data_IF_564074110479
#
_entry.id   IF_564074110479
#
_cell.length_a   1.000
_cell.length_b   1.000
_cell.length_c   1.000
_cell.angle_alpha   90.00
_cell.angle_beta   90.00
_cell.angle_gamma   90.00
#
_symmetry.space_group_name_H-M   'P 1'
#
loop_
_entity.id
_entity.type
_entity.pdbx_description
1 polymer ?
#
# COMPACT_ATOMS: atom_id res chain seq x y z
N UNK A 1 -14.52 19.41 -15.22
CA UNK A 1 -14.56 19.88 -13.47
C UNK A 1 -15.51 19.01 -13.01
N UNK A 2 -15.40 17.81 -12.46
CA UNK A 2 -16.55 16.97 -11.58
C UNK A 2 -16.46 16.63 -9.96
N UNK A 3 -17.24 16.96 -9.20
CA UNK A 3 -17.44 16.51 -7.79
C UNK A 3 -17.28 15.11 -7.83
N UNK A 4 -17.90 14.02 -9.14
CA UNK A 4 -17.38 12.74 -8.94
C UNK A 4 -16.55 12.16 -10.42
N UNK A 5 -16.12 11.27 -9.90
CA UNK A 5 -14.89 10.46 -11.16
C UNK A 5 -16.00 10.30 -12.19
N UNK A 6 -15.37 10.59 -13.69
CA UNK A 6 -16.04 10.46 -14.91
C UNK A 6 -16.14 8.92 -14.86
N UNK A 7 -15.88 8.06 -13.87
CA UNK A 7 -15.50 6.96 -14.00
C UNK A 7 -16.11 6.03 -13.03
N UNK A 8 -16.54 4.78 -12.63
CA UNK A 8 -16.88 4.01 -11.99
C UNK A 8 -15.49 3.21 -11.21
N UNK A 9 -15.22 4.02 -9.70
CA UNK A 9 -14.07 3.61 -9.55
C UNK A 9 -13.89 2.26 -8.77
N UNK A 10 -14.71 1.58 -8.67
CA UNK A 10 -14.68 -0.12 -8.21
C UNK A 10 -13.54 -0.95 -8.48
N UNK A 11 -12.44 -2.09 -8.00
CA UNK A 11 -11.44 -2.55 -8.46
C UNK A 11 -10.51 -1.67 -9.24
N UNK A 12 -10.03 -0.12 -8.73
CA UNK A 12 -9.34 0.35 -10.03
C UNK A 12 -7.66 0.01 -9.03
N UNK A 13 -6.41 0.73 -9.83
CA UNK A 13 -5.53 1.22 -9.36
C UNK A 13 -5.54 2.41 -8.85
N UNK A 14 -4.67 2.51 -7.96
CA UNK A 14 -4.34 4.36 -7.51
C UNK A 14 -3.43 4.81 -7.28
N UNK A 15 -2.66 5.85 -7.41
CA UNK A 15 -1.16 6.02 -6.81
C UNK A 15 -1.08 7.81 -6.78
N UNK A 16 -0.64 7.50 -5.21
CA UNK A 16 -0.94 9.63 -5.18
C UNK A 16 0.69 10.41 -5.72
N UNK A 17 0.27 11.42 -6.63
CA UNK A 17 1.09 12.10 -7.69
C UNK A 17 1.82 13.65 -6.23
N UNK A 18 2.94 13.01 -6.78
CA UNK A 18 3.83 14.68 -5.82
C UNK A 18 3.51 15.57 -5.55
N UNK A 19 2.43 15.93 -6.10
CA UNK A 19 1.46 17.02 -6.02
C UNK A 19 0.40 16.90 -4.74
N UNK A 20 -0.04 15.80 -4.59
CA UNK A 20 -0.79 14.96 -3.50
C UNK A 20 -2.02 14.95 -4.30
N UNK A 21 -2.15 15.22 -5.83
CA UNK A 21 -3.42 14.79 -6.46
C UNK A 21 -3.05 12.81 -5.99
N UNK A 22 -4.77 12.20 -6.53
CA UNK A 22 -4.63 10.99 -6.81
C UNK A 22 -4.91 10.73 -8.23
N UNK A 23 -4.30 9.55 -8.84
CA UNK A 23 -4.53 8.98 -9.90
C UNK A 23 -5.24 7.81 -9.76
N UNK A 24 -6.39 7.82 -10.16
CA UNK A 24 -7.31 6.37 -10.41
C UNK A 24 -7.73 6.00 -11.76
N UNK A 25 -7.23 4.43 -11.80
CA UNK A 25 -6.99 4.00 -13.43
C UNK A 25 -8.12 2.86 -13.34
N UNK A 26 -8.85 1.93 -14.20
CA UNK A 26 -8.83 1.08 -14.66
C UNK A 26 -10.59 0.50 -13.31
N UNK A 27 -10.39 -0.37 -13.34
CA UNK A 27 -11.72 -1.16 -12.17
C UNK A 27 -12.27 -1.29 -13.35
N UNK A 28 -13.77 -0.94 -12.78
CA UNK A 28 -15.21 -1.34 -13.48
C UNK A 28 -15.16 -0.61 -14.84
N UNK A 29 -14.99 0.80 -14.66
CA UNK A 29 -14.38 0.93 -15.91
C UNK A 29 -12.93 1.15 -16.65
N UNK A 30 -12.83 -0.16 -17.06
CA UNK A 30 -11.36 -1.08 -16.89
C UNK A 30 -10.41 0.14 -18.10
N UNK A 31 -10.42 0.94 -19.04
CA UNK A 31 -9.74 1.57 -19.89
C UNK A 31 -9.07 3.34 -18.94
N UNK A 32 -10.84 3.71 -18.22
CA UNK A 32 -10.35 5.17 -17.86
C UNK A 32 -9.88 5.37 -17.05
N UNK A 33 -9.18 6.84 -16.75
CA UNK A 33 -8.14 7.37 -15.63
C UNK A 33 -8.63 8.37 -15.08
N UNK A 34 -8.98 8.78 -14.00
CA UNK A 34 -9.51 9.90 -13.32
C UNK A 34 -8.76 10.39 -12.87
N UNK A 35 -8.34 11.76 -11.92
CA UNK A 35 -7.39 12.49 -11.38
C UNK A 35 -8.49 13.36 -10.06
N UNK A 36 -7.98 12.84 -9.02
CA UNK A 36 -8.72 13.34 -8.11
C UNK A 36 -7.56 14.62 -7.41
N UNK A 37 -8.04 15.55 -7.29
CA UNK A 37 -7.71 17.01 -7.10
C UNK A 37 -7.90 17.21 -5.41
N UNK A 38 -7.61 16.92 -4.48
CA UNK A 38 -8.14 17.23 -2.88
C UNK A 38 -7.94 18.35 -1.89
N UNK A 39 -7.38 19.56 -3.22
CA UNK A 39 -7.18 20.90 -2.47
C UNK A 39 -8.39 21.93 -3.24
N UNK A 40 -8.97 21.39 -4.36
CA UNK A 40 -10.02 21.50 -5.05
C UNK A 40 -11.17 21.12 -5.20
N UNK A 41 -11.24 20.16 -4.26
CA UNK A 41 -11.99 18.83 -4.25
C UNK A 41 -12.95 18.91 -5.79
N UNK A 42 -12.13 18.42 -6.78
CA UNK A 42 -12.69 18.20 -7.82
C UNK A 42 -11.95 17.27 -8.61
N UNK A 43 -12.58 16.00 -9.78
CA UNK A 43 -11.88 15.29 -10.10
C UNK A 43 -11.67 15.51 -11.82
N UNK A 44 -10.64 15.60 -12.40
CA UNK A 44 -10.19 15.76 -14.39
C UNK A 44 -10.07 14.41 -14.92
N UNK A 45 -10.37 13.85 -15.72
CA UNK A 45 -10.18 13.05 -16.57
C UNK A 45 -9.18 13.29 -17.42
N UNK A 46 -8.12 11.91 -17.40
CA UNK A 46 -6.69 11.89 -17.88
C UNK A 46 -7.01 11.02 -19.53
N UNK A 47 -5.74 10.32 -19.92
CA UNK A 47 -5.95 9.74 -20.65
C UNK A 47 -5.80 8.68 -20.60
N UNK A 48 -6.98 7.68 -21.50
CA UNK A 48 -7.27 6.21 -21.23
C UNK A 48 -5.92 5.64 -21.37
N UNK A 49 -6.22 4.11 -20.60
CA UNK A 49 -5.03 3.16 -20.77
C UNK A 49 -5.23 2.31 -22.25
N UNK A 50 -4.16 2.31 -22.36
CA UNK A 50 -4.00 1.35 -23.70
C UNK A 50 -4.51 -0.06 -23.29
N UNK A 51 -4.30 -0.39 -22.74
CA UNK A 51 -4.72 -2.01 -21.93
C UNK A 51 -5.55 -2.11 -21.19
N UNK A 52 -7.10 -2.27 -21.51
CA UNK A 52 -8.24 -1.64 -19.93
C UNK A 52 -7.60 -3.02 -19.02
N UNK A 53 -7.79 -2.82 -17.89
CA UNK A 53 -7.59 -3.67 -16.54
C UNK A 53 -8.42 -3.48 -15.18
N UNK A 54 -8.80 -3.94 -14.36
CA UNK A 54 -9.00 -3.84 -12.71
C UNK A 54 -8.17 -4.96 -11.92
N UNK A 55 -7.65 -4.60 -10.67
CA UNK A 55 -7.18 -5.23 -9.89
C UNK A 55 -5.17 -4.90 -10.25
N UNK A 56 -5.12 -3.92 -10.90
CA UNK A 56 -3.80 -3.80 -11.29
C UNK A 56 -2.94 -3.23 -10.26
N UNK A 57 -1.34 -3.26 -9.93
CA UNK A 57 -1.04 -2.70 -8.94
C UNK A 57 -0.40 -1.78 -9.69
N UNK A 58 -0.32 -0.56 -8.88
CA UNK A 58 0.54 0.87 -9.28
C UNK A 58 1.60 1.25 -8.63
N UNK A 59 2.78 2.08 -9.13
CA UNK A 59 4.20 2.41 -8.82
C UNK A 59 3.91 3.91 -8.74
N UNK A 60 4.39 4.99 -8.12
CA UNK A 60 4.47 6.54 -8.58
C UNK A 60 5.51 6.53 -8.54
N UNK A 61 6.34 6.97 -9.64
CA UNK A 61 7.96 7.06 -9.97
C UNK A 61 8.41 8.32 -9.46
N UNK A 62 9.67 8.71 -9.41
CA UNK A 62 10.19 9.86 -8.40
C UNK A 62 9.84 10.99 -9.60
N UNK A 63 9.95 11.11 -10.90
CA UNK A 63 9.43 11.86 -12.02
C UNK A 63 7.81 12.07 -11.76
N UNK A 64 6.91 11.57 -11.21
CA UNK A 64 6.18 11.61 -10.97
C UNK A 64 5.04 10.36 -12.54
N UNK A 65 5.73 9.99 -12.57
CA UNK A 65 5.22 8.74 -13.79
C UNK A 65 4.69 7.90 -13.06
N UNK A 66 3.52 7.17 -13.27
CA UNK A 66 2.82 6.12 -12.90
C UNK A 66 3.12 5.06 -13.80
N UNK A 67 3.67 3.76 -13.06
CA UNK A 67 3.87 2.40 -13.67
C UNK A 67 2.70 1.69 -12.99
N UNK A 68 1.66 1.03 -14.13
CA UNK A 68 0.85 0.37 -13.58
C UNK A 68 1.09 -1.29 -14.57
N UNK A 69 0.92 -2.61 -13.57
CA UNK A 69 1.28 -3.93 -13.58
C UNK A 69 -0.19 -5.23 -13.69
N UNK A 70 0.14 -5.64 -14.72
CA UNK A 70 -1.41 -6.58 -14.18
C UNK A 70 -2.49 -5.80 -14.34
N UNK A 71 -3.30 -6.68 -14.06
CA UNK A 71 -5.05 -6.61 -13.59
C UNK A 71 -5.96 -7.19 -14.58
N UNK A 72 -6.16 -8.38 -14.48
CA UNK A 72 -6.92 -9.47 -15.55
C UNK A 72 -8.30 -9.23 -14.63
N UNK A 73 -9.03 -8.59 -14.14
CA UNK A 73 -10.14 -8.52 -13.35
C UNK A 73 -11.17 -8.23 -14.51
N UNK A 74 -10.87 -7.33 -15.10
CA UNK A 74 -11.75 -6.26 -15.84
C UNK A 74 -10.98 -6.15 -17.38
N UNK A 75 -11.86 -5.73 -18.12
CA UNK A 75 -11.31 -5.34 -19.63
C UNK A 75 -10.55 -6.52 -20.29
N UNK A 76 -10.72 -8.04 -20.03
CA UNK A 76 -10.31 -9.59 -20.49
C UNK A 76 -9.33 -9.97 -20.00
N UNK A 77 -9.35 -11.07 -19.85
CA UNK A 77 -8.17 -12.02 -19.11
C UNK A 77 -7.31 -12.22 -20.56
N UNK A 78 -6.04 -12.09 -19.87
CA UNK A 78 -4.82 -12.11 -20.93
C UNK A 78 -3.53 -11.41 -20.87
N UNK A 79 -3.03 -11.85 -19.07
CA UNK A 79 -1.71 -11.44 -18.87
C UNK A 79 -1.27 -10.14 -19.25
N UNK A 80 -1.72 -9.16 -18.62
CA UNK A 80 -1.88 -7.51 -19.40
C UNK A 80 -0.43 -7.05 -19.25
N UNK A 81 0.05 -6.58 -20.53
CA UNK A 81 1.28 -5.99 -20.79
C UNK A 81 1.26 -4.77 -19.82
N UNK A 82 2.51 -4.06 -19.64
CA UNK A 82 2.48 -3.11 -18.80
C UNK A 82 2.65 -1.76 -19.21
N UNK A 83 1.89 -0.58 -18.25
CA UNK A 83 2.17 0.30 -18.82
C UNK A 83 2.60 1.84 -18.01
N UNK A 84 2.99 2.54 -18.91
CA UNK A 84 3.87 4.01 -17.96
C UNK A 84 2.92 5.01 -18.20
N UNK A 85 2.11 5.53 -17.33
CA UNK A 85 1.77 7.23 -17.61
C UNK A 85 2.15 8.78 -17.07
N UNK A 86 1.93 9.18 -17.75
CA UNK A 86 2.77 10.96 -18.15
C UNK A 86 2.18 11.75 -18.39
N UNK A 87 1.70 12.83 -17.29
CA UNK A 87 0.80 13.92 -17.60
C UNK A 87 0.90 14.46 -18.86
N UNK A 88 1.26 14.34 -19.54
CA UNK A 88 2.19 15.33 -20.76
C UNK A 88 1.56 14.42 -21.93
N UNK A 89 2.09 13.12 -22.06
CA UNK A 89 1.34 12.27 -23.29
C UNK A 89 0.74 10.97 -22.59
N UNK A 90 0.24 10.94 -21.98
CA UNK A 90 -1.13 9.91 -21.22
C UNK A 90 0.15 8.64 -20.95
N UNK A 91 -0.58 7.70 -21.42
CA UNK A 91 -0.40 6.54 -21.54
C UNK A 91 0.36 5.86 -22.39
N UNK A 92 1.66 4.90 -21.73
CA UNK A 92 2.33 4.09 -22.86
C UNK A 92 2.93 2.89 -22.72
N UNK A 93 2.84 1.77 -24.00
CA UNK A 93 2.75 0.56 -23.60
C UNK A 93 4.66 0.01 -23.00
N UNK A 94 4.54 -0.68 -22.33
CA UNK A 94 6.23 -1.44 -22.45
C UNK A 94 5.70 -2.96 -23.02
N UNK A 95 6.42 -2.56 -24.35
CA UNK A 95 6.39 -4.10 -24.66
C UNK A 95 6.92 -4.78 -24.15
N UNK A 96 8.30 -4.72 -23.67
CA UNK A 96 9.12 -5.21 -23.06
C UNK A 96 8.84 -5.99 -21.82
N UNK A 97 7.72 -5.71 -21.43
CA UNK A 97 7.01 -6.19 -20.06
C UNK A 97 5.95 -6.69 -19.76
N UNK A 98 6.10 -8.57 -19.72
CA UNK A 98 4.99 -9.35 -20.04
C UNK A 98 4.05 -9.58 -18.74
N UNK A 99 2.89 -9.39 -18.72
CA UNK A 99 2.57 -9.78 -17.33
C UNK A 99 2.67 -11.12 -16.76
N UNK A 100 2.89 -12.20 -18.13
CA UNK A 100 3.03 -13.55 -17.87
C UNK A 100 4.32 -13.83 -16.50
N UNK A 101 5.14 -13.33 -17.23
CA UNK A 101 6.82 -13.04 -16.31
C UNK A 101 6.23 -12.33 -14.96
N UNK A 102 5.54 -11.85 -14.61
CA UNK A 102 5.28 -11.71 -13.33
C UNK A 102 4.35 -11.73 -12.63
N UNK A 103 3.31 -12.81 -12.94
CA UNK A 103 2.06 -13.51 -12.74
C UNK A 103 2.62 -14.43 -11.69
N UNK A 104 1.90 -14.64 -10.60
CA UNK A 104 1.74 -15.77 -9.66
C UNK A 104 0.69 -17.08 -10.17
N UNK A 105 1.24 -18.16 -9.64
CA UNK A 105 0.32 -19.75 -10.06
C UNK A 105 -0.51 -19.79 -9.18
N UNK A 106 -1.68 -18.53 -9.70
CA UNK A 106 -3.11 -18.80 -9.01
C UNK A 106 -3.94 -20.07 -9.55
N UNK A 107 -4.63 -21.06 -9.14
CA UNK A 107 -5.41 -21.96 -9.58
C UNK A 107 -6.75 -21.44 -10.83
N UNK A 108 -7.72 -20.46 -10.53
CA UNK A 108 -7.49 -19.45 -11.02
C UNK A 108 -7.48 -19.27 -12.52
N UNK A 109 -5.85 -19.02 -13.04
CA UNK A 109 -5.48 -18.95 -13.89
C UNK A 109 -5.39 -17.42 -14.10
N UNK A 110 -4.85 -16.76 -15.24
CA UNK A 110 -4.97 -15.43 -15.37
C UNK A 110 -5.47 -14.49 -14.65
N UNK A 111 -7.03 -14.89 -14.60
CA UNK A 111 -8.21 -13.83 -14.16
C UNK A 111 -7.39 -13.79 -12.88
N UNK A 112 -6.36 -14.37 -11.80
CA UNK A 112 -5.72 -13.94 -10.77
C UNK A 112 -4.64 -14.08 -10.58
N UNK A 113 -3.99 -14.63 -11.31
CA UNK A 113 -2.87 -14.44 -11.48
C UNK A 113 -1.19 -13.49 -11.79
N UNK A 114 -2.40 -12.30 -12.32
CA UNK A 114 -1.58 -10.96 -12.51
C UNK A 114 -2.24 -9.46 -11.39
N UNK A 115 -3.04 -10.31 -10.90
CA UNK A 115 -3.74 -9.07 -9.93
C UNK A 115 -2.74 -8.48 -8.45
N UNK A 116 -3.18 -7.67 -8.15
CA UNK A 116 -2.22 -6.94 -7.23
C UNK A 116 -0.96 -6.78 -6.46
N UNK A 117 -0.43 -6.19 -7.58
CA UNK A 117 0.99 -6.43 -7.87
C UNK A 117 1.67 -5.90 -6.61
N UNK A 118 2.80 -5.96 -5.99
CA UNK A 118 3.53 -5.09 -4.96
C UNK A 118 4.90 -4.14 -5.69
N UNK A 119 4.40 -3.33 -5.80
CA UNK A 119 5.00 -2.63 -6.72
C UNK A 119 5.88 -1.20 -5.80
N UNK A 120 7.32 -1.06 -5.61
CA UNK A 120 7.96 -0.36 -5.29
C UNK A 120 8.95 0.38 -6.24
N UNK A 121 9.06 1.94 -6.28
CA UNK A 121 9.72 2.77 -7.24
C UNK A 121 11.03 2.83 -6.35
N UNK A 122 12.24 2.68 -7.28
CA UNK A 122 13.10 2.63 -6.71
C UNK A 122 14.21 4.29 -7.24
N UNK A 123 13.68 3.98 -8.33
CA UNK A 123 14.33 5.16 -9.06
C UNK A 123 13.23 5.45 -10.13
N UNK A 124 13.13 6.84 -10.82
CA UNK A 124 12.93 6.91 -12.28
C UNK A 124 12.59 6.04 -13.45
N UNK A 125 13.31 4.73 -13.54
CA UNK A 125 13.94 4.09 -14.00
C UNK A 125 13.41 2.56 -13.75
N UNK A 126 13.44 2.55 -12.58
CA UNK A 126 13.33 0.82 -11.50
C UNK A 126 12.57 0.81 -11.00
N UNK A 127 11.50 -0.05 -10.89
CA UNK A 127 10.70 -0.64 -9.99
C UNK A 127 10.67 -1.94 -9.61
N UNK A 128 10.70 -2.15 -8.17
CA UNK A 128 10.59 -3.58 -7.45
C UNK A 128 9.37 -4.22 -7.62
N UNK A 129 8.75 -5.17 -8.35
CA UNK A 129 7.83 -6.30 -8.20
C UNK A 129 8.49 -6.93 -7.11
N UNK A 130 7.84 -7.11 -5.95
CA UNK A 130 8.35 -8.12 -4.69
C UNK A 130 7.36 -8.83 -4.66
N UNK A 131 6.63 -9.08 -5.46
CA UNK A 131 4.76 -10.40 -5.62
C UNK A 131 3.76 -9.67 -6.00
N UNK A 132 3.09 -10.19 -5.89
CA UNK A 132 2.55 -11.47 -5.24
C UNK A 132 3.35 -12.61 -5.35
N UNK A 133 4.23 -13.16 -6.67
CA UNK A 133 4.68 -14.45 -7.11
C UNK A 133 6.07 -14.79 -6.16
N UNK A 134 6.34 -15.75 -5.83
CA UNK A 134 7.94 -15.83 -5.30
C UNK A 134 8.75 -15.13 -6.14
N UNK A 135 8.86 -15.22 -6.73
CA UNK A 135 10.15 -14.45 -8.07
C UNK A 135 9.73 -13.23 -7.60
N UNK A 136 10.69 -12.42 -7.54
CA UNK A 136 10.99 -10.79 -7.71
C UNK A 136 11.41 -10.63 -8.69
N UNK A 137 11.61 -9.06 -9.26
CA UNK A 137 11.43 -8.49 -10.29
C UNK A 137 12.10 -7.23 -10.06
N UNK A 138 13.32 -7.04 -11.05
CA UNK A 138 12.88 -5.62 -11.18
C UNK A 138 12.56 -5.19 -12.66
N UNK A 139 11.80 -3.63 -12.80
CA UNK A 139 10.76 -3.55 -14.20
C UNK A 139 11.55 -1.90 -14.56
N UNK A 140 12.68 -2.34 -15.36
CA UNK A 140 13.03 -1.29 -16.11
C UNK A 140 12.42 -0.99 -16.62
N UNK A 141 11.55 0.67 -16.76
CA UNK A 141 10.93 1.21 -17.46
C UNK A 141 11.17 2.02 -18.87
N UNK A 142 12.58 1.94 -18.88
CA UNK A 142 12.98 2.52 -20.41
C UNK A 142 12.52 2.30 -21.47
N UNK A 143 12.75 3.13 -22.35
CA UNK A 143 11.88 3.05 -23.95
C UNK A 143 10.73 2.05 -23.38
N UNK A 144 10.72 0.49 -24.28
CA UNK A 144 9.60 -0.94 -24.44
C UNK A 144 10.15 -1.47 -22.97
N UNK A 145 10.72 -1.12 -21.96
CA UNK A 145 10.89 -1.83 -20.68
C UNK A 145 11.11 -2.89 -20.88
N UNK A 146 12.13 -3.47 -19.53
CA UNK A 146 12.31 -5.16 -19.65
C UNK A 146 12.07 -5.47 -18.54
N UNK A 147 12.16 -6.60 -18.41
CA UNK A 147 12.40 -7.54 -16.82
C UNK A 147 13.79 -7.89 -16.16
N UNK A 148 14.17 -7.33 -15.04
CA UNK A 148 15.42 -8.32 -14.78
C UNK A 148 14.88 -9.09 -13.25
N UNK A 149 15.93 -10.33 -13.28
CA UNK A 149 15.75 -11.24 -11.79
C UNK A 149 15.71 -10.55 -10.69
N UNK A 150 15.30 -10.50 -9.51
CA UNK A 150 15.78 -9.83 -8.65
C UNK A 150 15.67 -10.88 -7.44
N UNK A 151 15.63 -12.29 -7.45
CA UNK A 151 15.71 -13.19 -7.09
C UNK A 151 14.47 -13.64 -6.19
N UNK A 152 14.26 -14.78 -5.58
CA UNK A 152 13.47 -15.30 -4.87
C UNK A 152 12.97 -14.80 -3.16
N UNK A 153 11.60 -14.12 -3.21
CA UNK A 153 11.16 -13.89 -2.02
C UNK A 153 11.60 -15.07 -0.49
N UNK A 154 12.90 -15.47 -0.83
CA UNK A 154 13.28 -16.65 0.35
C UNK A 154 12.93 -17.55 0.11
N UNK A 155 12.25 -18.06 1.60
CA UNK A 155 11.10 -19.17 1.93
C UNK A 155 9.74 -19.40 1.13
N UNK A 156 9.51 -17.87 1.44
CA UNK A 156 7.76 -17.50 0.97
C UNK A 156 7.37 -17.44 -0.50
N UNK A 157 6.58 -18.55 -0.42
CA UNK A 157 5.85 -18.82 -1.79
C UNK A 157 5.30 -18.10 -2.26
N UNK A 158 4.24 -18.06 -3.21
CA UNK A 158 3.40 -17.32 -4.06
C UNK A 158 2.29 -16.95 -2.73
N UNK A 159 1.97 -15.47 -2.38
CA UNK A 159 1.30 -14.61 -1.39
C UNK A 159 0.04 -13.96 -1.70
N UNK A 160 -1.10 -14.36 -2.24
CA UNK A 160 -1.56 -13.22 -3.01
C UNK A 160 -2.56 -12.76 -1.76
N UNK A 161 -3.05 -11.76 -1.79
CA UNK A 161 -4.09 -10.82 -0.95
C UNK A 161 -2.78 -10.72 0.29
N UNK A 162 -1.53 -10.61 0.11
CA UNK A 162 -0.38 -10.44 1.26
C UNK A 162 -0.15 -9.21 1.02
N UNK A 163 0.86 -8.17 1.98
CA UNK A 163 0.41 -7.33 2.15
C UNK A 163 2.32 -7.07 2.58
N UNK A 164 2.74 -5.91 1.70
CA UNK A 164 3.89 -5.24 1.66
C UNK A 164 3.90 -3.90 2.21
N UNK A 165 4.77 -4.09 3.08
CA UNK A 165 4.96 -2.10 3.53
C UNK A 165 6.24 -1.72 3.43
N UNK A 166 7.10 -0.42 2.66
CA UNK A 166 8.29 0.16 3.25
C UNK A 166 8.76 0.87 4.31
N UNK A 167 9.42 0.08 5.05
CA UNK A 167 9.60 0.52 6.65
C UNK A 167 10.92 1.13 6.72
N UNK A 168 11.88 1.69 6.17
CA UNK A 168 12.78 2.16 5.47
C UNK A 168 13.17 2.53 3.73
N UNK A 169 14.26 3.23 3.63
CA UNK A 169 14.41 3.27 2.03
C UNK A 169 14.94 2.31 1.09
N UNK A 170 15.04 1.21 1.93
CA UNK A 170 15.32 -0.06 1.10
C UNK A 170 14.93 -1.25 1.70
N UNK A 171 14.18 -1.40 2.11
CA UNK A 171 13.64 -2.09 3.24
C UNK A 171 11.87 -2.32 3.20
N UNK A 172 11.64 -3.45 2.80
CA UNK A 172 9.98 -4.12 2.86
C UNK A 172 9.91 -4.76 3.73
N UNK A 173 8.62 -4.79 4.57
CA UNK A 173 8.04 -5.71 5.50
C UNK A 173 6.93 -6.73 4.61
N UNK A 174 6.81 -7.71 4.26
CA UNK A 174 6.14 -8.66 4.05
C UNK A 174 5.61 -9.18 4.75
N UNK A 175 4.27 -9.40 4.91
CA UNK A 175 3.20 -10.41 6.00
C UNK A 175 2.20 -11.24 5.20
N UNK A 176 1.66 -12.17 5.63
CA UNK A 176 0.16 -12.87 5.82
C UNK A 176 0.73 -13.08 3.82
N UNK A 177 -0.31 -13.23 3.12
CA UNK A 177 -1.08 -14.03 1.70
C UNK A 177 -1.09 -15.45 1.81
N UNK A 178 -1.47 -16.02 0.74
CA UNK A 178 -2.19 -16.90 0.79
C UNK A 178 -2.11 -17.48 -0.75
N UNK A 179 -1.86 -19.15 -0.95
CA UNK A 179 -1.58 -19.60 -2.15
C UNK A 179 -2.24 -19.27 -3.56
N UNK A 180 -3.50 -18.91 -2.98
CA UNK A 180 -4.65 -18.67 -4.05
C UNK A 180 -5.46 -17.63 -3.49
N UNK A 181 -5.77 -16.25 -4.18
CA UNK A 181 -6.88 -15.51 -4.40
C UNK A 181 -7.94 -16.03 -3.23
N UNK A 182 -8.57 -17.46 -3.47
CA UNK A 182 -9.80 -17.56 -3.00
C UNK A 182 -9.43 -18.38 -2.01
N UNK A 183 -8.06 -18.76 -1.71
CA UNK A 183 -7.58 -19.50 -0.51
C UNK A 183 -7.99 -19.42 0.91
N UNK A 184 -8.67 -20.25 1.58
CA UNK A 184 -8.75 -20.05 3.06
C UNK A 184 -7.55 -20.42 3.87
N UNK A 185 -6.40 -20.65 3.31
CA UNK A 185 -5.23 -20.98 3.99
C UNK A 185 -4.22 -20.24 3.94
N UNK A 186 -4.27 -18.74 4.69
CA UNK A 186 -3.46 -18.03 4.95
C UNK A 186 -2.08 -18.12 5.39
N UNK A 187 -1.14 -17.67 4.87
CA UNK A 187 -0.01 -17.99 5.65
C UNK A 187 0.54 -16.82 6.89
N UNK A 188 1.19 -17.26 8.78
CA UNK A 188 1.22 -16.28 9.24
C UNK A 188 2.83 -15.79 9.05
N UNK A 189 3.56 -16.34 8.04
CA UNK A 189 4.95 -16.01 7.84
C UNK A 189 4.96 -13.93 7.19
N UNK A 190 6.08 -13.72 8.06
CA UNK A 190 6.51 -12.30 7.65
C UNK A 190 8.27 -12.38 7.28
N UNK A 191 8.30 -11.27 6.65
CA UNK A 191 9.99 -11.46 5.86
C UNK A 191 10.21 -9.82 6.05
N UNK A 192 11.65 -9.76 5.82
CA UNK A 192 12.10 -8.57 5.74
C UNK A 192 12.66 -8.72 4.13
N UNK A 193 12.37 -7.70 3.40
CA UNK A 193 13.02 -7.45 2.03
C UNK A 193 14.29 -6.15 1.92
N UNK A 194 15.51 -7.08 1.77
CA UNK A 194 16.70 -5.44 2.21
C UNK A 194 16.83 -5.98 0.22
N UNK A 195 16.51 -4.54 -0.30
CA UNK A 195 16.94 -4.09 -1.84
C UNK A 195 18.13 -3.52 -2.13
N UNK A 196 18.89 -2.65 -1.00
CA UNK A 196 19.51 -2.47 -1.03
C UNK A 196 20.49 -1.28 -2.19
N UNK A 197 21.20 -1.61 -3.41
CA UNK A 197 21.71 -0.66 -4.40
C UNK A 197 20.28 -1.24 -5.59
N UNK A 198 19.57 -1.73 -5.34
CA UNK A 198 18.75 -1.50 -6.13
C UNK A 198 19.18 -2.90 -7.49
N UNK A 199 19.42 -2.31 -8.39
CA UNK A 199 19.49 -3.84 -9.46
C UNK A 199 20.80 -3.82 -9.77
N UNK A 200 21.77 -3.13 -9.27
CA UNK A 200 23.18 -3.24 -8.91
C UNK A 200 23.63 -4.45 -7.99
N UNK A 201 22.78 -5.04 -6.86
CA UNK A 201 22.96 -5.88 -5.86
C UNK A 201 21.73 -7.08 -5.62
N UNK A 202 22.37 -8.14 -5.10
CA UNK A 202 21.52 -8.68 -4.72
C UNK A 202 20.63 -8.85 -3.62
N UNK A 203 19.29 -8.80 -3.50
CA UNK A 203 17.93 -8.62 -2.66
C UNK A 203 18.39 -9.71 -1.12
N UNK A 204 18.50 -8.80 -0.20
CA UNK A 204 18.60 -9.95 0.90
C UNK A 204 17.26 -10.19 1.58
N UNK A 205 16.91 -11.41 1.64
CA UNK A 205 15.58 -11.54 2.35
C UNK A 205 15.57 -12.56 3.89
N UNK A 206 15.43 -11.66 4.62
CA UNK A 206 15.73 -12.66 5.73
C UNK A 206 13.77 -12.98 6.76
N UNK A 207 13.99 -14.05 6.68
CA UNK A 207 12.68 -14.86 7.73
C UNK A 207 12.43 -13.82 8.97
N UNK A 208 11.14 -13.39 9.44
CA UNK A 208 11.57 -12.80 10.55
C UNK A 208 10.43 -13.39 11.74
N UNK A 209 10.16 -13.20 12.62
CA UNK A 209 9.08 -13.91 13.93
C UNK A 209 7.56 -14.28 12.96
N UNK A 210 6.51 -15.04 13.07
CA UNK A 210 5.41 -15.26 12.13
C UNK A 210 4.86 -14.20 13.46
N UNK A 211 3.42 -13.87 12.69
CA UNK A 211 2.02 -13.67 13.18
C UNK A 211 1.60 -14.18 14.36
N UNK A 212 1.47 -13.92 15.01
CA UNK A 212 0.36 -14.82 16.02
C UNK A 212 -1.27 -15.17 14.92
N UNK A 213 -1.13 -14.36 13.98
CA UNK A 213 -3.15 -14.90 13.53
C UNK A 213 -1.86 -14.95 11.92
N UNK A 214 -2.73 -15.95 10.63
CA UNK A 214 -2.65 -15.75 9.27
C UNK A 214 -3.93 -15.00 8.87
N UNK A 215 -3.75 -14.06 8.52
CA UNK A 215 -4.44 -12.79 7.77
C UNK A 215 -5.25 -13.32 6.68
N UNK A 216 -6.80 -13.22 7.39
CA UNK A 216 -7.61 -13.86 6.35
C UNK A 216 -8.41 -13.01 5.42
N UNK A 217 -8.33 -12.69 4.21
CA UNK A 217 -9.31 -11.91 3.12
C UNK A 217 -10.90 -12.88 2.80
N UNK A 218 -11.24 -13.12 3.27
CA UNK A 218 -12.37 -14.66 3.10
C UNK A 218 -13.31 -13.41 2.12
N UNK A 219 -13.67 -14.08 0.57
CA UNK A 219 -14.75 -13.50 -0.08
C UNK A 219 -15.90 -14.07 0.08
N UNK A 220 -17.10 -13.51 0.20
CA UNK A 220 -18.23 -13.64 -0.43
C UNK A 220 -18.63 -14.12 -1.95
N UNK A 221 -18.56 -15.48 -2.36
CA UNK A 221 -19.18 -16.17 -3.62
C UNK A 221 -20.16 -15.25 -4.07
N UNK A 222 -20.09 -14.33 -5.23
CA UNK A 222 -21.38 -13.65 -5.75
C UNK A 222 -22.32 -14.68 -6.32
N UNK A 223 -23.41 -14.74 -6.21
CA UNK A 223 -24.24 -15.82 -6.52
C UNK A 223 -24.40 -15.62 -7.92
N UNK A 224 -24.31 -16.40 -8.56
CA UNK A 224 -23.91 -16.37 -10.29
C UNK A 224 -25.66 -16.11 -10.75
N UNK A 225 -25.06 -15.32 -11.49
CA UNK A 225 -26.17 -14.64 -12.34
C UNK A 225 -27.46 -15.36 -12.56
N UNK A 226 -28.57 -15.33 -12.34
CA UNK A 226 -30.07 -16.13 -12.59
C UNK A 226 -29.80 -16.76 -14.00
N UNK A 227 -29.21 -18.36 -13.88
CA UNK A 227 -29.27 -19.46 -15.13
C UNK A 227 -30.54 -20.20 -14.12
N UNK A 228 -31.37 -20.42 -14.38
CA UNK A 228 -32.84 -21.07 -13.52
C UNK A 228 -32.44 -22.74 -13.67
N UNK A 229 -32.06 -23.50 -12.63
CA UNK A 229 -32.91 -24.72 -12.81
C UNK A 229 -33.01 -24.84 -11.26
N UNK A 230 -33.87 -25.31 -10.34
CA UNK A 230 -34.56 -25.50 -9.43
C UNK A 230 -33.52 -27.38 -8.85
N UNK A 231 -32.75 -26.88 -7.91
CA UNK A 231 -33.32 -27.95 -6.84
C UNK A 231 -32.40 -27.41 -5.65
N UNK A 232 -33.28 -27.59 -3.93
CA UNK A 232 -33.65 -27.15 -3.19
C UNK A 232 -32.26 -28.29 -2.01
N UNK A 233 -31.52 -27.24 -0.91
CA UNK A 233 -31.12 -27.91 0.15
C UNK A 233 -29.73 -28.74 0.59
N UNK A 234 -29.08 -27.35 0.89
CA UNK A 234 -28.52 -27.69 2.57
C UNK A 234 -27.64 -26.88 2.66
N UNK A 235 -28.31 -26.64 3.75
CA UNK A 235 -27.80 -25.63 4.60
C UNK A 235 -26.42 -25.61 5.53
N UNK A 236 -25.25 -24.60 4.75
CA UNK A 236 -24.40 -24.55 5.14
C UNK A 236 -24.08 -23.00 5.35
N UNK A 237 -24.81 -21.99 5.99
CA UNK A 237 -24.73 -20.47 6.19
C UNK A 237 -25.15 -19.96 7.73
N UNK A 238 -25.19 -21.09 8.85
CA UNK A 238 -25.83 -20.33 10.02
C UNK A 238 -24.98 -20.70 11.15
N UNK A 239 -23.87 -21.00 11.19
CA UNK A 239 -22.58 -21.66 12.52
C UNK A 239 -21.42 -21.48 11.93
N UNK A 240 -20.92 -20.82 11.16
CA UNK A 240 -19.75 -20.51 10.76
C UNK A 240 -19.28 -18.87 10.86
N UNK A 241 -20.14 -17.78 11.17
CA UNK A 241 -19.37 -16.41 11.28
C UNK A 241 -19.65 -16.10 12.97
N UNK A 242 -19.47 -16.86 13.33
CA UNK A 242 -19.13 -17.10 15.18
C UNK A 242 -17.75 -17.16 15.81
N UNK A 243 -17.11 -17.90 14.54
CA UNK A 243 -15.73 -18.65 15.42
C UNK A 243 -14.70 -18.10 13.52
N UNK A 244 -14.16 -17.26 13.11
CA UNK A 244 -13.01 -16.69 12.84
C UNK A 244 -12.18 -16.13 13.58
N UNK A 245 -11.17 -16.62 14.39
CA UNK A 245 -9.90 -16.35 15.33
C UNK A 245 -9.12 -15.51 14.63
N UNK A 246 -8.88 -13.93 15.30
CA UNK A 246 -7.85 -12.92 14.74
C UNK A 246 -8.19 -11.83 14.89
N UNK A 247 -9.09 -11.20 15.87
CA UNK A 247 -10.02 -9.79 15.81
C UNK A 247 -8.78 -8.53 16.31
N UNK A 248 -7.30 -9.14 16.90
CA UNK A 248 -6.14 -8.95 17.37
C UNK A 248 -5.33 -7.49 16.32
N UNK A 249 -5.23 -7.02 16.43
CA UNK A 249 -4.06 -6.12 15.58
C UNK A 249 -2.89 -6.49 15.92
N UNK A 250 -1.40 -6.37 15.20
CA UNK A 250 -0.42 -6.62 15.17
C UNK A 250 -0.08 -5.77 15.03
N UNK A 251 0.79 -5.04 15.99
CA UNK A 251 2.21 -4.26 16.00
C UNK A 251 3.72 -5.06 15.86
N UNK A 252 4.09 -4.87 15.06
CA UNK A 252 5.75 -5.45 14.37
C UNK A 252 6.12 -4.37 14.65
N UNK A 253 7.90 -4.70 15.71
CA UNK A 253 8.85 -4.05 15.69
C UNK A 253 9.69 -4.67 15.38
N UNK A 254 10.92 -3.95 15.28
CA UNK A 254 12.35 -4.57 14.86
C UNK A 254 12.85 -4.42 16.22
N UNK A 255 13.37 -5.74 17.16
CA UNK A 255 13.84 -6.45 18.01
C UNK A 255 14.93 -7.44 17.80
N UNK A 256 16.13 -6.65 18.38
CA UNK A 256 17.67 -7.57 17.76
C UNK A 256 17.63 -8.02 16.59
N UNK A 257 18.42 -9.12 16.11
CA UNK A 257 18.29 -9.89 14.83
C UNK A 257 17.07 -9.86 13.80
N UNK A 258 15.90 -10.63 14.24
CA UNK A 258 14.56 -10.52 14.12
C UNK A 258 13.63 -9.95 14.70
N UNK A 259 12.57 -8.97 13.83
CA UNK A 259 11.44 -8.38 14.62
C UNK A 259 10.18 -9.06 14.85
N UNK A 260 9.94 -8.91 15.68
CA UNK A 260 8.58 -9.35 16.78
C UNK A 260 6.98 -8.70 16.67
N UNK A 261 6.34 -9.72 16.51
CA UNK A 261 4.84 -8.81 16.60
C UNK A 261 4.49 -8.69 17.88
N UNK A 262 3.84 -7.65 18.52
CA UNK A 262 2.97 -7.52 19.65
C UNK A 262 1.44 -7.49 19.43
N UNK A 263 0.57 -8.16 20.26
CA UNK A 263 -1.24 -7.87 20.12
C UNK A 263 -1.58 -6.73 20.57
N UNK A 264 -2.61 -5.58 19.79
CA UNK A 264 -3.16 -5.10 20.23
C UNK A 264 -4.67 -5.26 20.78
N UNK A 265 -5.61 -4.39 20.89
CA UNK A 265 -6.32 -4.11 21.57
C UNK A 265 -7.46 -4.79 20.59
N UNK A 266 -8.75 -5.66 20.27
CA UNK A 266 -8.97 -6.34 19.61
C UNK A 266 -10.21 -5.75 19.14
N UNK A 267 -10.52 -5.59 17.45
CA UNK A 267 -11.88 -4.89 16.72
C UNK A 267 -12.85 -5.57 17.08
N UNK A 268 -14.21 -5.00 16.97
CA UNK A 268 -15.18 -5.79 17.45
C UNK A 268 -15.61 -5.53 16.15
N UNK A 269 -15.79 -5.50 15.00
CA UNK A 269 -16.11 -5.98 13.43
C UNK A 269 -15.14 -6.31 12.79
N UNK A 270 -15.47 -7.69 12.30
CA UNK A 270 -14.35 -7.90 11.20
C UNK A 270 -13.82 -7.37 9.78
N UNK A 271 -12.91 -7.31 9.63
CA UNK A 271 -12.21 -6.39 8.38
C UNK A 271 -11.29 -7.40 7.39
N UNK A 272 -12.33 -7.80 6.48
CA UNK A 272 -11.75 -9.02 5.54
C UNK A 272 -11.72 -8.10 4.04
N UNK A 273 -12.15 -9.42 3.34
CA UNK A 273 -12.43 -8.95 1.38
C UNK A 273 -13.12 -7.05 1.91
N UNK A 274 -12.43 -6.37 1.04
CA UNK A 274 -12.89 -4.75 1.00
C UNK A 274 -12.72 -3.71 2.30
N UNK A 275 -12.21 -4.68 2.94
CA UNK A 275 -11.67 -3.65 4.28
C UNK A 275 -10.34 -2.77 3.71
N UNK A 276 -10.47 -1.65 4.49
CA UNK A 276 -8.45 -0.68 4.51
C UNK A 276 -8.56 -0.52 5.64
N UNK A 277 -7.25 -0.09 5.74
CA UNK A 277 -6.43 0.37 6.90
C UNK A 277 -5.69 1.55 6.50
N UNK A 278 -5.84 2.45 7.16
CA UNK A 278 -5.05 4.24 6.51
C UNK A 278 -4.08 4.84 7.72
N UNK A 279 -3.40 5.46 7.38
CA UNK A 279 -2.80 6.24 8.84
C UNK A 279 -3.02 7.62 8.77
N UNK A 280 -3.92 8.23 10.06
CA UNK A 280 -4.24 9.44 9.91
C UNK A 280 -3.32 10.38 10.61
N UNK A 281 -3.68 11.63 10.13
CA UNK A 281 -2.60 13.13 10.46
C UNK A 281 -2.09 13.04 11.48
N UNK A 282 -3.31 12.44 13.00
CA UNK A 282 -3.00 12.35 14.26
C UNK A 282 -2.11 11.31 14.39
N UNK A 283 -1.63 10.36 13.89
CA UNK A 283 -0.97 8.90 13.93
C UNK A 283 -1.80 8.22 14.66
N UNK A 284 -3.32 8.29 14.57
CA UNK A 284 -3.68 6.87 14.54
C UNK A 284 -4.49 6.35 13.82
N UNK A 285 -4.96 5.00 13.73
CA UNK A 285 -5.18 4.79 12.22
C UNK A 285 -6.90 3.77 12.32
N UNK A 286 -7.03 4.28 11.22
CA UNK A 286 -8.68 4.54 10.57
C UNK A 286 -8.58 2.91 10.10
N UNK A 287 -9.43 2.00 10.49
CA UNK A 287 -9.95 0.85 9.92
C UNK A 287 -11.26 1.00 9.62
N UNK A 288 -11.82 0.16 8.54
CA UNK A 288 -13.01 0.06 8.15
C UNK A 288 -13.33 -0.41 7.08
N UNK A 289 -14.50 -0.41 6.56
CA UNK A 289 -15.33 -1.33 4.75
C UNK A 289 -15.21 -2.83 5.58
N UNK A 290 -15.41 -3.35 4.55
CA UNK A 290 -15.87 -5.01 4.59
C UNK A 290 -16.87 -5.33 3.51
N UNK A 291 -17.13 -5.98 3.12
CA UNK A 291 -18.04 -6.41 2.23
C UNK A 291 -18.71 -6.22 0.72
N UNK A 292 -19.68 -5.23 0.41
CA UNK A 292 -19.70 -4.35 -1.14
C UNK A 292 -20.73 -5.93 -1.96
N UNK A 293 -20.86 -6.69 -1.33
CA UNK A 293 -22.05 -7.78 -2.09
C UNK A 293 -23.39 -7.78 -2.28
N UNK A 294 -23.49 -6.29 -2.31
CA UNK A 294 -24.98 -6.14 -2.87
C UNK A 294 -25.93 -5.94 -1.54
N UNK A 295 -27.38 -6.01 -2.22
CA UNK A 295 -28.18 -5.89 -0.79
C UNK A 295 -29.43 -7.11 -0.65
N UNK A 296 -29.98 -7.70 0.15
CA UNK A 296 -29.38 -7.39 1.26
C UNK A 296 -27.68 -8.65 1.40
N UNK A 297 -27.18 -8.41 2.42
CA UNK A 297 -26.01 -9.00 2.51
C UNK A 297 -25.35 -8.63 4.52
N UNK A 298 -24.95 -9.79 5.01
CA UNK A 298 -25.23 -9.11 6.59
C UNK A 298 -23.32 -9.39 6.63
N UNK A 299 -22.75 -9.22 5.78
CA UNK A 299 -21.20 -8.83 5.89
C UNK A 299 -21.09 -7.45 5.62
N UNK A 300 -21.78 -6.78 4.87
CA UNK A 300 -21.26 -5.02 4.60
C UNK A 300 -21.14 -4.49 5.77
N UNK A 301 -20.07 -3.74 5.92
CA UNK A 301 -19.72 -3.07 7.21
C UNK A 301 -19.54 -2.01 6.52
N UNK A 302 -20.41 -1.00 6.51
CA UNK A 302 -20.40 0.31 6.18
C UNK A 302 -20.10 1.36 7.45
N UNK A 303 -19.12 1.09 8.58
CA UNK A 303 -18.60 1.24 9.21
C UNK A 303 -17.12 1.53 9.38
N UNK A 304 -16.62 2.01 10.68
CA UNK A 304 -15.38 1.71 10.98
C UNK A 304 -14.95 1.96 12.21
N UNK A 305 -13.80 1.68 12.53
CA UNK A 305 -13.14 1.84 14.34
C UNK A 305 -11.75 2.48 13.79
N UNK A 306 -11.47 3.14 15.07
CA UNK A 306 -10.42 3.82 15.33
C UNK A 306 -9.36 3.25 16.14
N UNK A 307 -8.23 2.84 15.48
CA UNK A 307 -7.19 2.37 16.67
C UNK A 307 -6.46 3.59 17.03
N UNK A 308 -6.12 3.94 18.33
CA UNK A 308 -5.36 4.61 19.08
C UNK A 308 -3.98 3.79 19.16
N UNK A 309 -3.38 4.12 18.86
CA UNK A 309 -1.54 3.08 18.72
C UNK A 309 -0.89 3.57 20.39
N UNK A 310 -0.52 2.36 21.10
CA UNK A 310 0.27 2.59 22.33
C UNK A 310 1.47 3.96 22.48
N UNK A 311 1.67 4.00 21.71
CA UNK A 311 2.96 5.57 21.72
C UNK A 311 1.78 6.58 21.94
N UNK A 312 0.59 6.83 21.74
CA UNK A 312 -0.47 7.83 22.34
C UNK A 312 -0.99 7.98 23.28
N UNK A 313 -0.61 7.26 24.14
CA UNK A 313 -1.23 6.53 25.34
C UNK A 313 0.36 6.61 26.62
N UNK A 314 -0.29 7.23 27.59
CA UNK A 314 0.59 6.81 29.25
C UNK A 314 0.07 5.48 29.85
N UNK A 315 1.10 5.34 30.69
CA UNK A 315 0.87 3.42 31.20
C UNK A 315 -0.73 3.53 31.74
N UNK A 316 -1.18 4.22 32.19
CA UNK A 316 -2.72 4.59 32.48
C UNK A 316 -3.84 4.63 31.76
N UNK A 317 -3.66 4.49 30.16
CA UNK A 317 -4.00 4.04 29.24
C UNK A 317 -4.96 6.09 29.20
N UNK A 318 -4.36 6.81 29.77
CA UNK A 318 -4.71 8.34 29.60
C UNK A 318 -4.12 8.36 28.03
N UNK A 319 -4.80 9.68 27.39
CA UNK A 319 -3.68 10.60 26.32
C UNK A 319 -2.79 10.74 26.85
N UNK A 320 -1.42 10.38 25.86
CA UNK A 320 0.16 10.92 26.14
C UNK A 320 0.47 12.50 25.83
N UNK A 321 0.69 13.38 26.18
CA UNK A 321 1.17 14.73 25.92
C UNK A 321 1.95 15.15 24.92
N UNK A 322 1.45 15.56 23.72
CA UNK A 322 2.27 15.48 22.10
C UNK A 322 3.41 16.10 21.93
N UNK A 323 4.22 16.48 21.52
CA UNK A 323 5.01 17.63 20.63
C UNK A 323 4.06 18.25 19.90
N UNK A 324 4.56 19.85 19.35
CA UNK A 324 3.82 20.01 18.15
C UNK A 324 5.35 20.55 17.94
N UNK A 325 4.60 20.64 16.17
CA UNK A 325 5.94 21.25 15.31
C UNK A 325 5.09 22.99 14.98
N UNK A 326 5.97 23.53 15.63
CA UNK A 326 5.95 25.13 15.81
C UNK A 326 6.23 26.30 14.22
N UNK A 327 7.03 25.29 13.58
CA UNK A 327 7.40 26.08 12.61
C UNK A 327 8.28 24.92 11.65
N UNK A 328 7.78 25.04 10.25
CA UNK A 328 8.15 24.10 9.36
C UNK A 328 7.79 24.50 7.61
N UNK A 329 8.56 24.53 6.72
CA UNK A 329 8.53 25.15 5.28
C UNK A 329 7.13 24.40 4.74
N UNK A 330 6.26 25.03 3.84
CA UNK A 330 5.29 24.72 3.54
C UNK A 330 6.01 23.38 2.28
N UNK A 331 6.79 23.64 2.11
CA UNK A 331 7.13 23.10 0.67
C UNK A 331 8.82 22.80 0.55
N UNK A 332 9.35 21.57 0.25
CA UNK A 332 10.88 21.61 0.26
C UNK A 332 11.32 20.81 -0.90
N UNK A 333 12.54 21.05 -1.54
CA UNK A 333 12.55 20.26 -2.87
C UNK A 333 13.50 18.68 -2.13
N UNK A 334 13.16 17.97 -3.25
CA UNK A 334 14.23 16.48 -2.97
C UNK A 334 15.91 16.94 -2.66
N UNK A 335 16.19 16.58 -1.48
CA UNK A 335 17.89 16.59 -0.92
C UNK A 335 18.09 18.30 -0.12
N UNK A 336 16.55 19.28 -0.18
CA UNK A 336 17.01 20.38 0.26
C UNK A 336 17.00 20.13 1.74
N UNK A 337 17.60 21.08 2.36
CA UNK A 337 17.28 21.36 3.75
C UNK A 337 16.61 21.92 4.63
N UNK A 338 15.72 21.39 5.25
CA UNK A 338 14.78 22.14 5.95
C UNK A 338 15.19 22.16 7.28
N UNK A 339 14.70 23.40 8.14
CA UNK A 339 14.30 23.63 9.37
C UNK A 339 13.03 23.62 10.22
N UNK A 340 13.07 22.59 10.87
CA UNK A 340 11.74 22.47 11.64
C UNK A 340 11.82 22.70 13.19
N UNK A 341 10.77 23.88 13.65
CA UNK A 341 10.99 23.80 14.81
C UNK A 341 9.41 23.05 15.87
N UNK A 342 10.14 22.89 17.17
CA UNK A 342 8.83 21.92 18.14
C UNK A 342 9.50 23.00 19.15
N UNK A 343 7.99 22.80 20.11
CA UNK A 343 7.93 22.98 21.44
C UNK A 343 8.45 22.59 22.33
N UNK A 344 9.01 20.92 22.50
CA UNK A 344 9.87 20.22 23.20
C UNK A 344 10.51 19.52 22.00
N UNK A 345 11.97 19.38 22.94
CA UNK A 345 13.01 18.56 22.50
C UNK A 345 12.46 17.23 21.69
N UNK A 346 13.05 17.03 20.47
CA UNK A 346 12.76 15.98 19.60
C UNK A 346 13.68 14.97 19.41
N UNK A 347 13.38 13.46 19.13
CA UNK A 347 13.98 12.74 18.83
C UNK A 347 14.00 12.71 17.08
N UNK A 348 14.45 11.41 15.86
CA UNK A 348 14.59 11.89 14.90
C UNK A 348 13.42 11.81 13.77
N UNK A 349 13.03 12.64 13.38
CA UNK A 349 11.79 13.00 12.37
C UNK A 349 11.07 11.75 11.72
N UNK A 350 10.21 11.33 11.78
CA UNK A 350 9.50 10.62 10.29
C UNK A 350 8.64 11.48 9.13
N UNK A 351 9.44 10.83 7.94
CA UNK A 351 8.38 11.43 6.86
C UNK A 351 7.45 10.16 6.14
N UNK A 352 6.21 10.57 6.08
CA UNK A 352 5.41 9.81 5.32
C UNK A 352 4.69 10.19 4.48
N UNK A 353 4.85 9.31 3.16
CA UNK A 353 4.06 9.62 2.03
C UNK A 353 2.35 8.98 2.58
N UNK A 354 1.40 9.63 2.76
CA UNK A 354 0.00 9.64 2.56
C UNK A 354 -0.18 8.24 0.74
N UNK A 355 -0.88 6.69 1.60
CA UNK A 355 -0.73 6.28 0.28
C UNK A 355 -2.24 5.91 -0.23
N UNK A 356 -2.96 5.49 -1.14
CA UNK A 356 -4.13 5.33 -1.51
C UNK A 356 -4.12 3.40 -1.23
N UNK A 357 -5.44 3.26 -0.90
CA UNK A 357 -5.74 1.90 -0.38
C UNK A 357 -6.95 1.25 -1.18
N UNK A 358 -6.67 0.07 -1.73
CA UNK A 358 -7.57 -0.76 -2.44
C UNK A 358 -7.03 -2.21 -2.59
N UNK A 359 -7.96 -3.38 -1.84
CA UNK A 359 -7.99 -4.88 -1.73
C UNK A 359 -6.98 -4.95 -1.12
N UNK A 360 -6.18 -4.73 -0.27
CA UNK A 360 -5.07 -5.14 0.39
C UNK A 360 -3.24 -4.57 0.08
N UNK A 361 -3.64 -3.85 -1.60
CA UNK A 361 -2.94 -3.38 -2.23
C UNK A 361 -2.38 -1.77 -1.64
N UNK A 362 -1.03 -1.21 -1.22
CA UNK A 362 -0.59 0.01 -1.02
C UNK A 362 0.51 0.53 -1.20
N UNK A 363 1.10 0.10 -2.55
CA UNK A 363 2.09 0.77 -3.07
C UNK A 363 2.88 2.02 -2.78
N UNK A 364 2.46 2.88 -2.45
CA UNK A 364 2.42 4.61 -2.02
C UNK A 364 2.67 4.70 -0.96
N UNK A 365 2.38 3.81 -0.05
CA UNK A 365 2.68 4.22 1.60
C UNK A 365 4.24 3.87 2.05
N UNK A 366 5.13 4.62 2.21
CA UNK A 366 6.47 4.65 2.73
C UNK A 366 6.66 5.62 3.82
N UNK A 367 7.52 4.94 4.40
CA UNK A 367 8.30 5.65 5.98
C UNK A 367 9.83 5.77 5.65
N UNK A 368 10.03 7.12 5.98
CA UNK A 368 11.76 7.48 6.36
C UNK A 368 11.73 7.89 7.20
N UNK A 369 12.95 7.75 8.23
CA UNK A 369 13.92 8.46 9.18
C UNK A 369 14.66 9.40 8.79
N UNK A 370 14.36 11.07 9.14
CA UNK A 370 15.38 11.84 8.99
C UNK A 370 16.22 12.48 10.09
N UNK A 371 17.63 12.08 9.89
CA UNK A 371 18.33 12.74 10.74
C UNK A 371 18.22 14.50 11.55
N UNK A 372 17.92 14.22 13.07
CA UNK A 372 17.79 15.55 13.47
C UNK A 372 19.48 16.12 13.90
N UNK A 373 19.77 17.19 13.58
CA UNK A 373 21.10 17.61 14.39
C UNK A 373 21.20 18.38 15.47
N UNK A 374 21.31 17.61 16.91
CA UNK A 374 21.03 17.75 17.98
C UNK A 374 21.20 19.18 18.30
N UNK A 375 20.22 20.54 18.87
CA UNK A 375 20.34 21.93 19.62
C UNK A 375 18.71 22.21 19.23
N UNK A 376 18.45 23.29 20.24
CA UNK A 376 17.12 23.78 20.33
C UNK A 376 16.24 24.56 18.89
N UNK A 377 17.53 24.74 18.04
CA UNK A 377 17.27 24.63 16.80
C UNK A 377 17.95 23.77 15.98
N UNK A 378 16.54 22.41 15.50
CA UNK A 378 17.56 21.22 14.77
C UNK A 378 17.37 21.87 13.44
N UNK A 379 18.36 21.97 12.54
CA UNK A 379 18.70 21.29 11.18
C UNK A 379 18.32 20.31 11.05
N UNK A 380 17.41 19.67 9.99
CA UNK A 380 16.96 18.50 9.78
C UNK A 380 17.43 18.02 8.51
N UNK A 381 18.30 16.92 8.48
CA UNK A 381 18.56 16.26 6.95
C UNK A 381 18.35 15.32 6.65
N UNK A 382 17.37 14.91 5.92
CA UNK A 382 17.53 13.71 4.63
C UNK A 382 18.77 13.13 5.16
N UNK A 383 18.33 11.84 5.19
CA UNK A 383 20.34 11.02 4.81
C UNK A 383 20.51 11.41 3.69
N UNK A 384 21.98 10.93 3.94
CA UNK A 384 22.97 11.05 2.52
C UNK A 384 22.43 10.03 1.38
N UNK A 385 22.67 10.49 0.25
CA UNK A 385 21.61 9.87 -0.86
C UNK A 385 23.48 9.85 -1.41
N UNK A 386 23.42 8.23 -1.93
CA UNK A 386 24.40 8.04 -3.30
C UNK A 386 23.88 8.34 -4.49
N UNK A 387 24.25 9.07 -5.33
CA UNK A 387 23.65 8.97 -6.55
C UNK A 387 22.86 7.89 -7.39
N UNK A 388 21.72 7.91 -7.60
CA UNK A 388 20.83 7.41 -7.86
C UNK A 388 19.51 6.64 -7.13
N UNK A 389 19.81 6.95 -6.23
CA UNK A 389 18.40 6.59 -4.91
C UNK A 389 17.40 7.53 -4.48
N UNK A 390 15.95 6.73 -4.63
CA UNK A 390 14.96 7.49 -4.57
C UNK A 390 14.65 8.20 -3.24
N UNK A 391 14.60 8.74 -2.79
CA UNK A 391 13.36 9.20 -1.91
C UNK A 391 12.33 10.03 -2.46
N UNK A 392 10.70 9.26 -2.86
CA UNK A 392 10.12 9.87 -3.25
C UNK A 392 9.65 11.10 -2.73
N UNK A 393 8.87 12.17 -3.84
CA UNK A 393 8.53 12.95 -3.02
C UNK A 393 7.55 13.04 -1.95
N UNK A 394 7.47 13.25 -0.83
CA UNK A 394 6.45 12.98 0.51
C UNK A 394 6.26 14.26 1.22
N UNK A 395 5.42 14.57 2.17
CA UNK A 395 4.94 15.58 3.69
C UNK A 395 5.71 14.63 4.63
N UNK A 396 6.11 15.80 5.41
CA UNK A 396 6.86 16.05 6.57
C UNK A 396 5.45 15.40 7.24
N UNK A 397 5.43 14.19 7.77
CA UNK A 397 3.84 14.52 8.76
C UNK A 397 4.33 14.14 10.15
N UNK A 398 5.05 13.70 10.96
CA UNK A 398 5.39 13.85 12.55
C UNK A 398 6.86 13.64 12.93
N UNK A 399 6.92 14.48 14.01
CA UNK A 399 8.05 14.06 14.64
C UNK A 399 7.55 13.55 16.55
N UNK A 400 8.50 12.92 16.84
CA UNK A 400 8.37 12.32 18.01
C UNK A 400 9.80 12.54 19.21
N UNK A 401 9.00 12.43 20.48
CA UNK A 401 9.59 13.03 21.62
C UNK A 401 10.66 11.90 21.97
N UNK A 402 11.34 11.77 23.04
CA UNK A 402 12.16 11.01 23.58
C UNK A 402 11.80 9.73 24.28
N UNK A 403 9.77 9.60 24.34
CA UNK A 403 8.99 8.90 24.70
C UNK A 403 8.26 8.18 23.51
N UNK A 404 8.89 8.73 22.23
CA UNK A 404 8.76 8.05 21.06
C UNK A 404 6.83 8.34 20.51
N UNK A 405 6.78 9.31 21.16
CA UNK A 405 5.39 10.26 21.36
C UNK A 405 5.22 10.68 20.00
N UNK A 406 4.47 10.49 18.70
CA UNK A 406 4.23 11.37 18.02
C UNK A 406 3.37 12.40 18.02
N UNK A 407 3.80 13.63 17.27
CA UNK A 407 3.33 14.44 17.00
C UNK A 407 2.17 14.69 16.16
N UNK A 408 0.97 15.78 16.43
CA UNK A 408 0.09 15.51 14.64
C UNK A 408 1.10 16.08 13.27
N UNK A 409 0.46 15.72 12.54
CA UNK A 409 1.08 16.24 10.85
C UNK A 409 1.03 17.84 10.49
N UNK A 410 1.73 18.85 10.73
CA UNK A 410 2.13 19.79 9.95
C UNK A 410 0.91 20.49 9.49
N UNK A 411 0.38 21.30 9.83
CA UNK A 411 -0.71 21.80 8.88
C UNK A 411 -0.48 22.69 7.94
N UNK A 412 -1.20 22.88 6.63
CA UNK A 412 -0.67 24.10 6.42
C UNK A 412 -1.66 25.09 6.62
N UNK A 413 -1.37 26.57 7.12
CA UNK A 413 -1.78 27.55 7.22
C UNK A 413 -2.65 28.03 5.66
N UNK A 414 -3.90 27.54 5.77
CA UNK A 414 -4.73 28.75 4.50
C UNK A 414 -4.69 29.95 4.41
N UNK A 415 -3.22 30.17 4.06
CA UNK A 415 -3.39 31.39 3.31
C UNK A 415 -4.97 31.99 2.37
#
# INVERSE_FOLDING_TARGET
>A
MSRAPATTCFCPGTATLPDGRILVNGGSSNAKTSIYDPELNVWTTSAEMNVPRGYQGDAVLPSGDVLTVGGSWSGGIGYKKSEVWNRLSGWRVLSGVNGEDLAGPDPAGQFRSDNHMWLFAYSDRYVLHAGPSAQMHWIDVKGDGRILPAGDRGDDAYAMNGNVVMIGPTKLLKIGGAPAYESLQASDGAHLIDFGDGPKGPIQVTRQRPMAFAPRFRQLRRPAGRRRRRDRRKQFSRSLQRRAVGHDPELWSKSGGNGAFRRLAPMTVPRNYHSIALLMKDARVFVGGGGLCGSPCDTNHPDAEILTPPYLLNDDGSLAARPAITSAPATARLGERISVSTDVPVSPVLAHQAGGRDHSVSNDQRSGAIEAGGRQRDDVRPGPQDEGRAAAPGRLDAVRDRAETASQASRRSSG
#
